data_IF_089749405634
#
_entry.id   IF_089749405634
#
_cell.length_a   1.000
_cell.length_b   1.000
_cell.length_c   1.000
_cell.angle_alpha   90.00
_cell.angle_beta   90.00
_cell.angle_gamma   90.00
#
_symmetry.space_group_name_H-M   'P 1'
#
loop_
_entity.id
_entity.type
_entity.pdbx_description
1 polymer ?
#
# COMPACT_ATOMS: atom_id res chain seq x y z
N UNK A 1 13.47 20.29 -16.50
CA UNK A 1 12.23 20.55 -16.52
C UNK A 1 11.66 20.15 -14.30
N UNK A 2 11.40 21.50 -14.05
CA UNK A 2 10.82 21.15 -12.61
C UNK A 2 9.40 21.18 -12.19
N UNK A 3 9.63 20.41 -11.62
CA UNK A 3 7.72 19.83 -10.83
C UNK A 3 7.89 20.73 -9.87
N UNK A 4 6.53 20.87 -9.44
CA UNK A 4 5.69 21.63 -8.65
C UNK A 4 5.54 20.39 -7.01
N UNK A 5 6.05 20.98 -6.10
CA UNK A 5 5.42 20.86 -4.53
C UNK A 5 4.48 21.40 -4.12
N UNK A 6 3.10 20.67 -3.68
CA UNK A 6 2.27 21.67 -2.98
C UNK A 6 2.12 21.37 -1.22
N UNK A 7 2.19 22.03 -0.31
CA UNK A 7 1.77 21.79 0.83
C UNK A 7 0.69 21.42 0.98
N UNK A 8 0.45 21.42 2.33
CA UNK A 8 -0.80 21.34 3.43
C UNK A 8 -1.34 23.05 4.38
N UNK A 9 -2.08 23.26 3.99
CA UNK A 9 -2.26 24.72 4.83
C UNK A 9 -2.26 24.52 6.53
N UNK A 10 -2.83 23.22 6.88
CA UNK A 10 -2.84 23.21 8.22
C UNK A 10 -3.04 21.53 8.63
N UNK A 11 -4.00 20.61 8.33
CA UNK A 11 -4.33 19.53 8.62
C UNK A 11 -4.80 18.86 7.53
N UNK A 12 -4.59 17.33 7.83
CA UNK A 12 -4.99 16.18 7.05
C UNK A 12 -6.47 16.75 6.73
N UNK A 13 -7.18 17.15 7.30
CA UNK A 13 -8.71 17.51 6.85
C UNK A 13 -8.73 18.60 6.09
N UNK A 14 -7.89 19.27 5.93
CA UNK A 14 -7.76 19.95 4.51
C UNK A 14 -7.48 20.02 3.12
N UNK A 15 -6.73 18.80 3.08
CA UNK A 15 -6.50 18.17 2.19
C UNK A 15 -7.48 17.97 0.97
N UNK A 16 -8.34 17.91 0.78
CA UNK A 16 -9.40 18.06 -0.48
C UNK A 16 -9.23 19.35 -0.64
N UNK A 17 -9.46 20.24 0.25
CA UNK A 17 -9.81 21.76 -0.21
C UNK A 17 -8.11 22.35 -1.07
N UNK A 18 -7.04 21.90 -0.40
CA UNK A 18 -6.04 21.94 -0.66
C UNK A 18 -5.76 21.31 -2.26
N UNK A 19 -6.03 20.04 -2.22
CA UNK A 19 -5.62 19.21 -3.69
C UNK A 19 -6.97 19.60 -4.74
N UNK A 20 -7.83 20.09 -4.27
CA UNK A 20 -8.53 20.74 -5.47
C UNK A 20 -8.60 22.35 -6.07
N UNK A 21 -7.35 23.35 -5.41
CA UNK A 21 -6.87 24.36 -5.68
C UNK A 21 -5.96 24.16 -6.50
N UNK A 22 -4.42 22.93 -5.91
CA UNK A 22 -3.36 22.71 -6.32
C UNK A 22 -3.27 22.13 -7.56
N UNK A 23 -4.81 21.42 -7.89
CA UNK A 23 -5.10 20.40 -8.90
C UNK A 23 -3.89 19.31 -9.29
N UNK A 24 -3.14 18.62 -8.05
CA UNK A 24 -2.31 17.61 -8.38
C UNK A 24 -2.11 16.78 -9.23
N UNK A 25 -1.09 16.14 -10.18
CA UNK A 25 -0.86 15.70 -11.30
C UNK A 25 -0.66 13.72 -10.63
N UNK A 26 0.68 14.20 -9.49
CA UNK A 26 0.62 13.15 -9.07
C UNK A 26 0.12 13.11 -7.39
N UNK A 27 -0.33 12.04 -6.66
CA UNK A 27 -0.93 12.25 -5.35
C UNK A 27 -0.35 10.79 -4.69
N UNK A 28 0.92 11.49 -3.78
CA UNK A 28 1.19 10.51 -2.53
C UNK A 28 0.35 10.59 -1.81
N UNK A 29 -0.30 9.36 -1.39
CA UNK A 29 -1.34 9.00 0.10
C UNK A 29 -0.97 7.59 0.64
N UNK A 30 -1.50 8.04 2.10
CA UNK A 30 -1.27 6.61 2.80
C UNK A 30 -2.72 6.19 2.90
N UNK A 31 -2.68 4.50 3.19
CA UNK A 31 -3.89 4.16 3.01
C UNK A 31 -4.91 4.68 3.79
N UNK A 32 -4.82 5.45 5.21
CA UNK A 32 -5.84 5.74 5.88
C UNK A 32 -6.33 6.90 5.47
N UNK A 33 -5.96 7.93 3.87
CA UNK A 33 -7.24 8.98 3.78
C UNK A 33 -7.53 7.91 2.94
N UNK A 34 -7.10 7.42 2.04
CA UNK A 34 -7.82 6.35 1.01
C UNK A 34 -8.95 5.65 1.93
N UNK A 35 -8.14 5.16 3.01
CA UNK A 35 -9.79 4.57 3.60
C UNK A 35 -11.11 5.68 3.72
N UNK A 36 -10.76 6.78 4.79
CA UNK A 36 -11.55 8.11 4.86
C UNK A 36 -12.38 8.01 3.65
N UNK A 37 -11.68 8.38 2.57
CA UNK A 37 -12.12 8.67 1.19
C UNK A 37 -13.32 7.49 0.86
N UNK A 38 -12.95 6.06 1.21
CA UNK A 38 -13.60 5.26 0.52
C UNK A 38 -14.78 4.77 1.43
N UNK A 39 -14.82 5.01 2.91
CA UNK A 39 -15.75 4.97 3.72
C UNK A 39 -16.35 6.21 3.46
N UNK A 40 -16.53 7.86 3.05
CA UNK A 40 -17.87 8.73 2.67
C UNK A 40 -18.05 8.22 1.26
N UNK A 41 -17.12 7.65 0.37
CA UNK A 41 -18.19 7.45 -0.52
C UNK A 41 -18.66 6.52 -0.61
N UNK A 42 -18.89 5.28 0.29
CA UNK A 42 -19.28 4.24 0.20
C UNK A 42 -20.65 4.92 1.17
N UNK A 43 -20.88 5.61 2.17
CA UNK A 43 -21.76 5.99 3.21
C UNK A 43 -22.90 7.29 2.18
N UNK A 44 -22.04 7.91 0.90
CA UNK A 44 -22.87 9.12 0.16
C UNK A 44 -23.90 7.70 -1.24
N UNK A 45 -23.69 6.25 -1.24
CA UNK A 45 -24.15 5.67 -1.92
C UNK A 45 -25.31 5.23 -1.52
N UNK A 46 -25.46 5.45 0.04
CA UNK A 46 -26.48 4.60 1.27
C UNK A 46 -26.86 3.68 0.82
N UNK A 47 -28.30 2.93 1.22
CA UNK A 47 -28.65 2.28 1.11
C UNK A 47 -29.22 1.76 -0.29
N UNK A 48 -29.18 2.55 -0.96
CA UNK A 48 -29.94 1.84 -2.66
C UNK A 48 -29.06 0.80 -3.10
N UNK A 49 -30.11 -0.34 -2.98
CA UNK A 49 -29.16 -1.34 -3.55
C UNK A 49 -29.05 -1.13 -5.52
N UNK A 50 -29.55 0.01 -6.23
CA UNK A 50 -29.27 0.20 -7.38
C UNK A 50 -27.70 0.88 -7.54
N UNK A 51 -27.35 1.80 -6.87
CA UNK A 51 -25.98 2.42 -6.39
C UNK A 51 -25.22 1.59 -6.00
N UNK A 52 -25.56 0.64 -5.04
CA UNK A 52 -24.27 -0.32 -5.38
C UNK A 52 -24.33 -1.38 -5.98
N UNK A 53 -25.11 -2.14 -6.78
CA UNK A 53 -24.65 -2.35 -7.68
C UNK A 53 -24.16 -2.13 -9.27
N UNK A 54 -24.23 -0.64 -9.53
CA UNK A 54 -24.00 -0.03 -10.24
C UNK A 54 -22.44 0.49 -10.10
N UNK A 55 -22.18 0.72 -8.91
CA UNK A 55 -20.78 0.79 -8.05
C UNK A 55 -20.29 -0.77 -8.49
N UNK A 56 -20.36 -1.79 -7.76
CA UNK A 56 -19.78 -3.04 -7.80
C UNK A 56 -19.87 -3.37 -9.58
N UNK A 57 -20.67 -3.12 -10.23
CA UNK A 57 -20.38 -3.32 -11.94
C UNK A 57 -19.45 -2.21 -12.60
N UNK A 58 -19.09 -1.31 -12.21
CA UNK A 58 -18.14 -0.53 -12.75
C UNK A 58 -17.06 -0.79 -11.99
N UNK A 59 -16.94 -1.02 -10.86
CA UNK A 59 -15.35 -1.17 -10.35
C UNK A 59 -14.75 -2.69 -10.65
N UNK A 60 -15.77 -3.99 -11.48
CA UNK A 60 -15.23 -4.88 -11.49
C UNK A 60 -15.02 -4.47 -13.20
N UNK A 61 -15.65 -4.11 -14.28
CA UNK A 61 -15.53 -3.54 -15.41
C UNK A 61 -14.41 -2.84 -15.53
N UNK A 62 -14.04 -1.82 -14.86
CA UNK A 62 -12.27 -1.12 -14.44
C UNK A 62 -11.59 -2.16 -14.55
N UNK A 63 -11.53 -2.74 -13.82
CA UNK A 63 -10.11 -4.19 -13.48
C UNK A 63 -10.22 -4.49 -14.26
N UNK A 64 -11.21 -5.10 -15.03
CA UNK A 64 -10.75 -6.21 -16.32
C UNK A 64 -10.29 -5.19 -17.54
N UNK A 65 -10.74 -3.74 -17.52
CA UNK A 65 -10.26 -3.01 -18.47
C UNK A 65 -8.29 -3.23 -18.28
N UNK A 66 -8.29 -2.65 -16.91
CA UNK A 66 -6.38 -2.49 -16.81
C UNK A 66 -6.20 -3.88 -16.90
N UNK A 67 -6.60 -5.33 -16.67
CA UNK A 67 -5.84 -6.30 -16.52
C UNK A 67 -5.76 -6.38 -18.30
N UNK A 68 -6.31 -5.73 -19.06
CA UNK A 68 -5.98 -5.57 -20.32
C UNK A 68 -5.32 -4.66 -21.31
N UNK A 69 -4.67 -4.30 -20.01
CA UNK A 69 -3.66 -2.73 -20.09
C UNK A 69 -4.24 -1.33 -20.47
N UNK A 70 -6.00 -1.29 -20.11
CA UNK A 70 -6.68 -0.12 -20.51
C UNK A 70 -6.45 0.72 -19.21
N UNK A 71 -6.15 1.72 -19.31
CA UNK A 71 -5.53 2.50 -17.94
C UNK A 71 -6.65 4.23 -18.08
N UNK A 72 -7.79 4.36 -18.65
CA UNK A 72 -8.32 5.54 -18.76
C UNK A 72 -9.96 5.73 -18.43
N UNK A 73 -10.41 7.30 -18.42
CA UNK A 73 -11.43 7.59 -18.09
C UNK A 73 -12.52 7.25 -18.99
N UNK A 74 -12.43 6.72 -20.18
CA UNK A 74 -13.44 7.21 -21.58
C UNK A 74 -14.57 6.64 -21.27
N UNK A 75 -14.85 5.92 -20.10
CA UNK A 75 -16.71 5.56 -20.07
C UNK A 75 -17.32 6.68 -19.38
N UNK A 76 -18.68 6.92 -20.61
CA UNK A 76 -19.54 7.70 -19.82
C UNK A 76 -19.79 7.62 -18.34
N UNK A 77 -19.89 6.28 -17.77
CA UNK A 77 -20.39 5.86 -16.25
C UNK A 77 -19.35 5.97 -15.39
N UNK A 78 -17.98 5.98 -15.76
CA UNK A 78 -17.08 6.14 -14.74
C UNK A 78 -16.84 7.16 -14.50
N UNK A 79 -17.47 8.45 -15.19
CA UNK A 79 -17.21 10.12 -15.64
C UNK A 79 -18.33 9.98 -14.57
N UNK A 80 -19.22 9.36 -14.34
CA UNK A 80 -20.77 10.01 -13.53
C UNK A 80 -20.35 10.03 -12.57
N UNK A 81 -20.40 8.63 -12.25
CA UNK A 81 -20.13 8.04 -10.41
C UNK A 81 -18.33 8.65 -10.17
N UNK A 82 -17.28 8.63 -10.47
CA UNK A 82 -16.18 9.03 -10.37
C UNK A 82 -15.66 10.12 -10.25
N UNK A 83 -16.11 11.00 -11.26
CA UNK A 83 -16.10 12.41 -11.73
C UNK A 83 -16.23 13.43 -10.88
N UNK A 84 -17.34 12.76 -10.07
CA UNK A 84 -17.07 14.05 -9.07
C UNK A 84 -16.06 13.99 -7.51
N UNK A 85 -15.54 12.54 -7.09
CA UNK A 85 -14.80 12.49 -6.95
C UNK A 85 -13.44 13.11 -7.19
N UNK A 86 -12.76 12.71 -8.40
CA UNK A 86 -11.77 13.13 -8.88
C UNK A 86 -11.70 15.01 -9.50
N UNK A 87 -12.98 15.60 -9.25
CA UNK A 87 -12.87 16.58 -9.14
C UNK A 87 -12.88 17.43 -8.06
N UNK A 88 -12.55 16.79 -6.82
CA UNK A 88 -12.29 17.02 -5.60
C UNK A 88 -11.04 17.30 -5.73
N UNK A 89 -10.29 16.51 -5.91
CA UNK A 89 -8.52 16.82 -6.57
C UNK A 89 -7.90 17.78 -7.75
N UNK A 90 -9.31 18.46 -7.96
CA UNK A 90 -8.63 19.13 -9.20
C UNK A 90 -8.74 18.94 -10.88
N UNK A 91 -8.89 16.92 -10.99
CA UNK A 91 -9.38 16.37 -12.15
C UNK A 91 -8.18 15.95 -12.40
N UNK A 92 -6.70 16.25 -12.20
CA UNK A 92 -5.61 16.44 -12.69
C UNK A 92 -5.09 14.89 -12.74
N UNK A 93 -5.18 14.44 -11.76
CA UNK A 93 -4.71 12.98 -10.82
C UNK A 93 -4.66 12.03 -11.94
N UNK A 94 -3.07 11.84 -12.44
CA UNK A 94 -3.06 10.29 -13.16
C UNK A 94 -2.56 9.74 -12.92
N UNK A 95 -1.93 9.73 -11.35
CA UNK A 95 -1.62 8.62 -10.72
C UNK A 95 -1.46 8.80 -9.39
N UNK A 96 -1.47 7.78 -8.74
CA UNK A 96 -1.21 7.88 -6.85
C UNK A 96 -0.38 7.02 -6.62
N UNK A 97 0.23 7.27 -5.87
CA UNK A 97 1.03 6.54 -4.82
C UNK A 97 0.93 6.03 -3.37
N UNK A 98 0.90 4.95 -2.89
CA UNK A 98 0.65 4.57 -1.62
C UNK A 98 2.04 3.42 -1.18
N UNK A 99 1.86 4.23 0.60
CA UNK A 99 2.94 3.19 1.36
C UNK A 99 2.22 3.26 2.31
N UNK A 100 3.93 3.06 3.37
CA UNK A 100 4.14 3.41 4.87
C UNK A 100 3.03 2.70 5.67
N UNK A 101 1.81 1.76 5.12
CA UNK A 101 0.71 1.07 5.32
C UNK A 101 0.52 -0.13 4.32
N UNK A 102 -0.25 -1.48 4.64
CA UNK A 102 -0.50 -2.31 3.81
C UNK A 102 -1.94 -1.72 3.25
N UNK A 103 -1.87 -1.90 1.95
CA UNK A 103 -3.74 -1.43 0.92
C UNK A 103 -4.44 -2.99 1.58
N UNK A 104 -6.15 -2.43 1.83
CA UNK A 104 -6.71 -3.74 1.68
C UNK A 104 -7.28 -4.19 0.71
N UNK A 105 -7.70 -5.13 0.40
CA UNK A 105 -8.31 -5.75 -1.50
C UNK A 105 -9.39 -4.39 -1.86
N UNK A 106 -9.77 -4.16 -1.05
CA UNK A 106 -11.24 -3.24 -1.32
C UNK A 106 -10.74 -1.96 -1.64
N UNK A 107 -9.87 -1.96 -0.78
CA UNK A 107 -9.18 -0.32 -0.70
C UNK A 107 -8.38 0.17 -2.54
N UNK A 108 -7.18 -1.15 -2.55
CA UNK A 108 -6.95 -0.94 -3.78
C UNK A 108 -7.60 -0.93 -5.02
N UNK A 109 -9.06 -2.07 -5.04
CA UNK A 109 -9.84 -1.92 -5.94
C UNK A 109 -10.54 -0.59 -6.51
N UNK A 110 -10.95 0.18 -5.18
CA UNK A 110 -11.70 1.65 -5.20
C UNK A 110 -10.55 2.44 -5.90
N UNK A 111 -9.27 2.58 -5.32
CA UNK A 111 -8.26 3.38 -5.95
C UNK A 111 -8.07 3.11 -7.21
N UNK A 112 -7.46 1.76 -7.75
CA UNK A 112 -7.49 1.83 -9.37
C UNK A 112 -8.80 2.04 -10.26
N UNK A 113 -10.05 1.42 -9.54
CA UNK A 113 -11.22 2.08 -10.54
C UNK A 113 -11.48 3.68 -10.20
N UNK A 114 -11.23 4.44 -9.16
CA UNK A 114 -10.68 5.95 -9.36
C UNK A 114 -10.10 6.25 -9.58
N UNK A 115 -8.43 6.26 -10.26
CA UNK A 115 -7.60 7.09 -10.34
C UNK A 115 -6.72 6.32 -11.55
N UNK A 116 -7.07 5.11 -12.27
CA UNK A 116 -6.41 4.38 -13.15
C UNK A 116 -4.97 3.71 -12.36
N UNK A 117 -4.38 4.40 -12.55
CA UNK A 117 -2.95 4.12 -12.19
C UNK A 117 -2.26 4.79 -10.84
N UNK A 118 -2.48 3.51 -9.76
CA UNK A 118 -1.92 3.11 -8.16
C UNK A 118 -0.52 2.35 -8.22
N UNK A 119 0.27 2.89 -7.70
CA UNK A 119 1.84 2.28 -6.79
C UNK A 119 1.19 1.88 -5.62
N UNK A 120 1.93 1.19 -5.65
CA UNK A 120 1.87 0.40 -3.81
C UNK A 120 2.95 0.18 -3.81
N UNK A 121 4.14 0.76 -2.24
CA UNK A 121 5.33 0.56 -2.03
C UNK A 121 5.82 0.43 -0.96
N UNK A 122 6.80 -0.62 -1.05
CA UNK A 122 7.32 -0.92 0.46
C UNK A 122 8.66 -0.71 0.93
N UNK A 123 8.78 0.03 2.14
CA UNK A 123 10.20 0.50 2.40
C UNK A 123 9.65 0.91 3.66
N UNK A 124 11.23 1.79 4.57
CA UNK A 124 11.15 2.27 5.40
C UNK A 124 11.92 3.58 6.03
N UNK A 125 12.32 4.06 7.25
CA UNK A 125 13.02 4.81 7.13
C UNK A 125 14.54 4.60 7.17
N UNK A 126 14.52 3.01 7.63
CA UNK A 126 15.86 2.67 7.62
C UNK A 126 16.87 2.61 5.93
N UNK A 127 15.73 1.77 5.28
CA UNK A 127 16.45 1.37 4.01
C UNK A 127 15.93 2.93 3.29
N UNK A 128 16.08 4.58 3.80
CA UNK A 128 16.13 5.52 2.99
C UNK A 128 14.40 5.79 1.76
N UNK A 129 13.70 4.84 2.42
CA UNK A 129 12.19 4.93 1.81
C UNK A 129 12.04 3.72 1.16
N UNK A 130 11.89 3.69 -0.36
CA UNK A 130 11.39 2.72 -1.11
C UNK A 130 12.15 1.67 -1.85
N UNK A 131 12.26 0.58 -1.04
CA UNK A 131 13.01 -0.87 -1.74
C UNK A 131 11.83 -1.38 -2.57
N UNK A 132 10.94 -0.89 -2.55
CA UNK A 132 10.00 -1.90 -3.99
C UNK A 132 9.20 -1.06 -4.66
N UNK A 133 8.34 -1.06 -5.84
CA UNK A 133 7.58 -0.19 -5.83
C UNK A 133 6.53 -1.13 -7.32
N UNK A 134 5.81 -1.70 -7.25
CA UNK A 134 4.84 -1.94 -8.37
C UNK A 134 5.05 -1.30 -9.49
N UNK A 135 5.28 -1.80 -11.10
CA UNK A 135 4.84 -1.86 -12.07
C UNK A 135 3.85 -0.52 -12.89
N UNK A 136 4.29 0.37 -13.43
CA UNK A 136 3.37 1.17 -14.30
C UNK A 136 1.99 -0.20 -14.80
N UNK A 137 0.95 0.57 -14.59
CA UNK A 137 -0.07 -0.64 -15.29
C UNK A 137 0.15 -1.76 -14.27
N UNK A 138 0.36 -2.29 -13.46
CA UNK A 138 0.39 -3.26 -12.40
C UNK A 138 -1.23 -3.47 -11.68
N UNK A 139 -2.06 -4.40 -12.06
CA UNK A 139 -3.09 -4.85 -11.58
C UNK A 139 -3.45 -5.40 -10.79
N UNK A 140 -2.46 -6.76 -10.52
CA UNK A 140 -2.85 -7.68 -9.16
C UNK A 140 -2.74 -6.79 -7.75
N UNK A 141 -3.13 -7.15 -7.02
CA UNK A 141 -3.83 -6.64 -5.78
C UNK A 141 -2.70 -7.12 -4.16
N UNK A 142 -2.31 -6.34 -3.78
CA UNK A 142 -1.77 -6.98 -2.15
C UNK A 142 -0.33 -7.57 -2.87
N UNK A 143 0.51 -6.51 -3.45
CA UNK A 143 1.93 -7.34 -3.52
C UNK A 143 2.12 -5.26 -3.85
N UNK A 144 3.49 -5.57 -3.20
CA UNK A 144 4.26 -4.05 -3.15
C UNK A 144 5.33 -4.09 -4.58
N UNK A 145 5.18 -4.61 -5.72
CA UNK A 145 6.15 -4.74 -6.85
C UNK A 145 7.58 -4.98 -6.71
N UNK A 146 8.07 -5.28 -7.42
CA UNK A 146 9.58 -5.18 -7.50
C UNK A 146 10.27 -4.60 -7.19
N UNK A 147 11.50 -5.46 -7.13
CA UNK A 147 12.79 -4.12 -6.44
C UNK A 147 12.91 -3.07 -7.18
N UNK A 148 13.53 -1.82 -6.68
CA UNK A 148 13.90 -0.61 -7.00
C UNK A 148 15.42 -0.68 -7.68
N UNK A 149 15.77 0.12 -8.61
CA UNK A 149 17.07 0.23 -9.03
C UNK A 149 17.98 0.32 -8.29
N UNK A 150 18.90 0.13 -7.64
CA UNK A 150 20.40 0.05 -6.75
C UNK A 150 20.35 -0.71 -5.11
N UNK A 151 19.01 -1.84 -5.36
CA UNK A 151 18.39 -2.12 -3.94
C UNK A 151 18.91 -3.91 -4.32
N UNK A 152 19.25 -4.27 -3.35
CA UNK A 152 19.47 -6.21 -3.03
C UNK A 152 18.17 -6.59 -2.26
N UNK A 153 17.73 -6.97 -2.19
CA UNK A 153 16.57 -7.81 -1.51
C UNK A 153 16.49 -9.59 -1.26
N UNK A 154 16.60 -9.90 -0.11
CA UNK A 154 16.84 -12.11 0.18
C UNK A 154 15.68 -11.63 0.54
N UNK A 155 15.03 -12.79 0.93
CA UNK A 155 14.60 -13.33 2.27
C UNK A 155 15.04 -13.91 3.25
N UNK A 156 15.09 -13.75 4.33
CA UNK A 156 16.43 -14.91 5.47
C UNK A 156 15.20 -15.84 6.26
N UNK A 157 15.92 -16.66 7.10
CA UNK A 157 15.06 -17.31 7.96
C UNK A 157 14.78 -17.02 9.23
N UNK A 158 13.54 -17.38 9.61
CA UNK A 158 13.03 -16.57 11.32
C UNK A 158 13.26 -18.25 12.11
N UNK A 159 13.98 -18.23 12.85
CA UNK A 159 14.29 -19.53 13.85
C UNK A 159 12.82 -19.45 14.59
N UNK A 160 12.86 -18.21 15.31
CA UNK A 160 11.89 -17.95 16.32
C UNK A 160 10.14 -18.41 16.12
N UNK A 161 10.45 -18.72 15.06
CA UNK A 161 8.60 -18.25 14.25
C UNK A 161 8.97 -19.82 13.30
N UNK A 162 10.03 -20.28 13.42
CA UNK A 162 10.25 -21.83 12.68
C UNK A 162 9.97 -21.77 11.37
N UNK A 163 10.40 -20.09 10.75
CA UNK A 163 10.66 -20.02 9.51
C UNK A 163 11.44 -20.23 8.27
N UNK A 164 11.84 -21.15 7.26
CA UNK A 164 12.83 -21.26 6.61
C UNK A 164 12.32 -20.84 5.20
N UNK A 165 12.96 -19.62 4.64
CA UNK A 165 13.20 -18.85 3.74
C UNK A 165 12.77 -20.22 2.41
N UNK A 166 13.72 -20.99 1.90
CA UNK A 166 13.60 -21.71 0.72
C UNK A 166 12.53 -22.85 0.94
N UNK A 167 12.01 -23.30 2.62
CA UNK A 167 11.01 -24.06 2.31
C UNK A 167 9.64 -23.42 2.10
N UNK A 168 9.31 -22.39 3.14
CA UNK A 168 8.17 -22.15 3.27
C UNK A 168 7.83 -20.95 2.10
N UNK A 169 8.62 -20.65 0.86
CA UNK A 169 8.88 -19.23 0.59
C UNK A 169 8.29 -17.41 1.09
N UNK A 170 8.70 -17.93 2.21
CA UNK A 170 8.23 -16.67 3.14
C UNK A 170 9.72 -16.68 4.21
N UNK A 171 10.40 -15.57 4.56
CA UNK A 171 11.11 -15.21 5.28
C UNK A 171 11.32 -13.44 5.70
N UNK A 172 12.15 -13.53 6.73
CA UNK A 172 12.37 -11.97 7.32
C UNK A 172 12.92 -11.23 5.74
N UNK A 173 12.30 -10.28 5.21
CA UNK A 173 13.10 -8.93 4.21
C UNK A 173 14.44 -8.70 4.81
N UNK A 174 15.28 -8.33 4.03
CA UNK A 174 16.30 -8.02 4.50
C UNK A 174 17.03 -7.10 2.98
N UNK A 175 17.06 -6.05 3.64
CA UNK A 175 17.59 -4.96 2.16
C UNK A 175 18.85 -4.41 2.38
N UNK A 176 19.75 -4.32 1.10
CA UNK A 176 21.27 -3.70 1.12
C UNK A 176 20.89 -3.08 -0.07
N UNK A 177 21.99 -1.45 0.30
CA UNK A 177 21.89 -0.58 -1.13
C UNK A 177 22.69 0.69 -0.49
N UNK A 178 23.23 1.24 -1.57
CA UNK A 178 24.11 2.74 -1.41
C UNK A 178 23.58 3.60 -0.43
N UNK A 179 22.12 3.97 -1.04
CA UNK A 179 21.40 4.88 0.42
C UNK A 179 20.89 4.49 1.40
N UNK A 180 20.98 3.17 1.95
CA UNK A 180 20.69 2.72 3.25
C UNK A 180 20.84 3.40 4.40
N UNK A 181 20.56 3.51 5.31
CA UNK A 181 20.50 4.27 6.72
C UNK A 181 22.56 3.72 6.98
N UNK A 182 23.44 4.08 7.54
CA UNK A 182 24.38 3.87 8.02
C UNK A 182 24.52 3.21 9.80
N UNK A 183 22.62 3.52 10.06
CA UNK A 183 22.31 2.76 11.68
C UNK A 183 21.81 4.25 12.21
N UNK A 184 21.99 3.89 13.39
CA UNK A 184 21.35 4.73 14.39
C UNK A 184 22.07 5.50 15.25
N UNK A 185 21.68 7.28 15.29
CA UNK A 185 22.76 7.97 15.65
C UNK A 185 23.18 8.10 17.12
N UNK A 186 24.08 8.02 16.93
CA UNK A 186 24.80 7.35 18.81
C UNK A 186 24.28 6.31 19.26
N UNK A 187 23.47 5.38 18.61
CA UNK A 187 23.14 3.92 18.96
C UNK A 187 23.72 2.79 18.98
N UNK A 188 25.44 2.33 18.56
CA UNK A 188 25.90 1.13 18.02
C UNK A 188 25.89 0.16 18.47
N UNK A 189 24.87 0.13 19.34
CA UNK A 189 24.03 -1.59 19.85
C UNK A 189 22.78 -1.47 18.55
N UNK A 190 21.95 -0.90 18.85
CA UNK A 190 20.70 -0.77 17.72
C UNK A 190 21.25 -0.63 16.45
N UNK A 191 22.31 -0.09 15.93
CA UNK A 191 22.85 -0.44 14.74
C UNK A 191 23.15 -1.68 14.45
N UNK A 192 23.85 -2.20 15.28
CA UNK A 192 24.69 -4.00 15.07
C UNK A 192 23.16 -4.40 15.25
N UNK A 193 22.27 -4.51 15.78
CA UNK A 193 21.06 -5.38 15.83
C UNK A 193 20.42 -5.27 14.47
N UNK A 194 20.84 -3.91 13.75
CA UNK A 194 19.62 -3.74 12.55
C UNK A 194 20.27 -3.88 11.36
N UNK A 195 21.90 -3.60 11.34
CA UNK A 195 22.52 -3.79 10.21
C UNK A 195 23.39 -4.95 10.48
N UNK A 196 23.60 -6.62 9.62
CA UNK A 196 24.60 -7.69 10.18
C UNK A 196 25.72 -7.25 9.37
N UNK A 197 26.70 -8.32 9.36
CA UNK A 197 28.15 -8.14 8.67
C UNK A 197 27.93 -7.72 7.76
N UNK A 198 27.16 -8.28 7.25
CA UNK A 198 27.63 -8.27 5.07
C UNK A 198 26.80 -7.28 4.86
N UNK A 199 26.01 -5.91 5.65
CA UNK A 199 25.78 -4.96 5.25
C UNK A 199 24.14 -4.92 5.28
N UNK A 200 23.68 -5.88 5.65
CA UNK A 200 22.16 -6.02 5.62
C UNK A 200 21.23 -5.81 6.36
N UNK A 201 20.13 -4.70 6.16
CA UNK A 201 19.46 -4.44 7.24
C UNK A 201 18.20 -5.49 7.37
N UNK A 202 18.30 -5.93 8.65
CA UNK A 202 17.31 -6.27 8.98
C UNK A 202 15.44 -5.87 9.15
N UNK A 203 14.68 -6.43 8.41
CA UNK A 203 13.27 -4.57 8.75
C UNK A 203 12.51 -5.57 9.27
N UNK A 204 12.80 -6.71 9.80
CA UNK A 204 11.75 -7.23 10.71
C UNK A 204 10.38 -7.39 10.35
N UNK A 205 10.37 -7.40 9.19
CA UNK A 205 8.66 -7.75 8.13
C UNK A 205 9.18 -8.91 7.56
N UNK A 206 8.06 -9.66 7.37
CA UNK A 206 7.97 -11.08 6.82
C UNK A 206 7.12 -10.97 5.26
N UNK A 207 8.52 -11.12 4.36
CA UNK A 207 8.03 -11.14 3.01
C UNK A 207 7.75 -12.29 2.14
N UNK A 208 6.90 -11.99 1.04
CA UNK A 208 6.64 -14.13 0.25
C UNK A 208 7.06 -13.23 -1.02
N UNK A 209 7.71 -14.46 -1.78
CA UNK A 209 7.29 -13.98 -3.62
C UNK A 209 6.70 -14.49 -3.75
N UNK A 210 6.48 -13.39 -4.69
CA UNK A 210 5.35 -14.25 -5.81
C UNK A 210 5.79 -15.01 -7.04
N UNK A 211 5.20 -16.10 -7.73
CA UNK A 211 5.46 -16.56 -8.46
C UNK A 211 6.34 -16.11 -9.90
N UNK A 212 5.59 -14.28 -10.15
CA UNK A 212 6.47 -13.29 -10.97
C UNK A 212 7.08 -12.96 -10.54
N UNK A 213 7.91 -13.26 -9.40
CA UNK A 213 9.16 -12.04 -8.93
C UNK A 213 8.54 -10.50 -8.28
N UNK A 214 7.22 -10.45 -7.90
CA UNK A 214 6.87 -9.21 -7.30
C UNK A 214 6.92 -9.51 -5.37
N UNK A 215 7.12 -9.04 -4.56
CA UNK A 215 7.44 -8.50 -3.31
C UNK A 215 5.85 -8.36 -3.09
N UNK A 216 5.23 -9.64 -1.48
CA UNK A 216 4.22 -9.52 -0.73
C UNK A 216 4.61 -9.56 0.59
N UNK A 217 4.29 -8.00 1.33
CA UNK A 217 4.22 -8.06 2.78
C UNK A 217 3.11 -8.99 3.18
N UNK A 218 3.70 -9.91 4.49
CA UNK A 218 3.13 -10.67 5.56
C UNK A 218 2.36 -9.94 6.23
N UNK A 219 3.07 -9.91 6.89
CA UNK A 219 3.06 -9.28 8.50
C UNK A 219 4.48 -8.82 9.10
N UNK A 220 4.29 -7.85 10.32
CA UNK A 220 5.81 -7.87 11.01
C UNK A 220 6.29 -9.24 11.59
N UNK A 221 7.52 -9.23 12.23
CA UNK A 221 7.66 -9.95 13.28
C UNK A 221 7.21 -10.23 14.19
N UNK A 222 7.72 -8.86 15.24
CA UNK A 222 7.41 -8.56 16.33
C UNK A 222 5.99 -8.57 16.39
N UNK A 223 4.91 -8.24 15.39
CA UNK A 223 3.54 -8.58 15.63
C UNK A 223 2.82 -9.83 15.86
N UNK A 224 3.43 -10.68 15.11
CA UNK A 224 3.21 -12.54 14.89
C UNK A 224 3.57 -12.86 16.73
N UNK A 225 2.01 -13.65 16.73
CA UNK A 225 2.18 -14.27 18.36
C UNK A 225 1.67 -15.55 18.02
N UNK A 226 2.17 -16.59 19.09
CA UNK A 226 1.83 -17.81 19.29
C UNK A 226 0.94 -17.89 19.81
N UNK A 227 -0.38 -18.50 18.95
CA UNK A 227 -1.17 -18.93 20.29
C UNK A 227 -1.28 -20.39 20.89
N UNK A 228 -1.70 -20.72 22.25
CA UNK A 228 -1.11 -21.88 23.12
C UNK A 228 -1.52 -22.46 22.40
N UNK A 229 -2.17 -23.42 21.35
CA UNK A 229 -2.27 -24.35 20.46
C UNK A 229 -1.34 -24.30 19.54
N UNK A 230 -0.27 -23.66 19.14
CA UNK A 230 0.62 -23.74 18.93
C UNK A 230 0.70 -22.73 17.20
N UNK A 231 -0.57 -22.07 16.84
CA UNK A 231 -0.80 -21.71 15.94
C UNK A 231 0.02 -19.98 15.65
N UNK A 232 0.52 -19.73 13.98
CA UNK A 232 0.97 -17.79 14.40
C UNK A 232 0.05 -17.16 13.71
N UNK A 233 -0.50 -16.18 14.17
CA UNK A 233 -1.34 -14.93 14.39
C UNK A 233 -0.57 -14.22 13.99
N UNK A 234 -0.80 -13.26 12.55
CA UNK A 234 -0.61 -12.22 12.03
C UNK A 234 -1.85 -11.31 12.67
N UNK A 235 -1.53 -9.95 13.49
CA UNK A 235 -2.96 -9.02 14.11
C UNK A 235 -2.85 -8.56 12.86
N UNK A 236 -2.25 -7.59 12.37
CA UNK A 236 -2.31 -6.44 11.22
C UNK A 236 -3.78 -6.83 10.23
N UNK A 237 -2.97 -8.26 9.83
CA UNK A 237 -3.91 -9.44 8.87
C UNK A 237 -5.51 -8.88 9.52
N UNK A 238 -5.15 -9.56 10.95
CA UNK A 238 -7.02 -9.39 10.96
C UNK A 238 -7.74 -8.24 11.46
N UNK A 239 -6.99 -7.05 11.74
CA UNK A 239 -7.68 -5.61 11.84
C UNK A 239 -7.89 -5.15 10.35
N UNK A 240 -7.32 -5.53 9.41
CA UNK A 240 -7.60 -5.13 7.93
C UNK A 240 -8.53 -5.94 7.62
N UNK A 241 -9.00 -6.78 8.04
CA UNK A 241 -10.17 -7.37 7.62
C UNK A 241 -11.59 -6.98 8.57
N UNK A 242 -11.09 -6.41 9.62
CA UNK A 242 -11.78 -5.86 10.91
C UNK A 242 -12.16 -4.43 10.57
N UNK A 243 -11.15 -3.84 9.68
CA UNK A 243 -11.73 -2.21 8.95
C UNK A 243 -12.66 -2.07 7.92
N UNK A 244 -12.93 -3.40 7.30
CA UNK A 244 -14.12 -3.42 6.19
C UNK A 244 -15.14 -3.62 6.62
N UNK A 245 -15.44 -4.08 8.29
CA UNK A 245 -16.81 -4.13 8.73
C UNK A 245 -17.21 -2.23 8.86
N UNK A 246 -18.18 -2.11 8.49
CA UNK A 246 -19.25 -0.72 8.42
C UNK A 246 -19.17 -0.09 10.04
N UNK A 247 -19.39 -1.03 11.16
CA UNK A 247 -19.45 -0.68 12.76
C UNK A 247 -17.84 -0.31 13.17
N UNK A 248 -17.15 -0.69 12.35
CA UNK A 248 -15.60 -0.58 13.56
C UNK A 248 -15.26 0.96 12.24
N UNK A 249 -14.56 2.00 12.81
CA UNK A 249 -14.14 3.08 12.72
C UNK A 249 -12.42 2.64 12.81
N UNK A 250 -12.13 1.84 14.18
CA UNK A 250 -10.55 1.73 14.18
C UNK A 250 -10.93 -0.14 15.27
N UNK A 251 -9.73 -0.54 15.23
CA UNK A 251 -9.24 -1.64 15.71
C UNK A 251 -8.18 -2.00 16.11
N UNK A 252 -7.69 -2.90 17.31
CA UNK A 252 -6.69 -3.54 17.58
C UNK A 252 -7.15 -4.71 18.16
N UNK A 253 -5.16 -5.36 17.51
CA UNK A 253 -5.78 -6.96 17.72
C UNK A 253 -4.98 -7.40 18.72
#
# INVERSE_FOLDING_TARGET
>A
MGACSGFLTESIDGLLDDAHILRPTLLAIVPRVLSRMYTKYQSALGDSVVKKQLYNYIVKKKLAEQERGKFHHRSVVDTILFGKLRKKFGGRVCCIISGSAPLSPELSKFAHAVFNVVFEGYGSTETMGCVTLSSVGEYRLGTVGGVVYGVELKLVDVPDFGLVALRDGRGEICARGDHCSKGYFKDPVKTAELIDSDGWIHTGDIGEWTEEGSLKIVDRVKSIFKLSQGEYIAPEKIEMAYQTCKLTSQVFV
#
